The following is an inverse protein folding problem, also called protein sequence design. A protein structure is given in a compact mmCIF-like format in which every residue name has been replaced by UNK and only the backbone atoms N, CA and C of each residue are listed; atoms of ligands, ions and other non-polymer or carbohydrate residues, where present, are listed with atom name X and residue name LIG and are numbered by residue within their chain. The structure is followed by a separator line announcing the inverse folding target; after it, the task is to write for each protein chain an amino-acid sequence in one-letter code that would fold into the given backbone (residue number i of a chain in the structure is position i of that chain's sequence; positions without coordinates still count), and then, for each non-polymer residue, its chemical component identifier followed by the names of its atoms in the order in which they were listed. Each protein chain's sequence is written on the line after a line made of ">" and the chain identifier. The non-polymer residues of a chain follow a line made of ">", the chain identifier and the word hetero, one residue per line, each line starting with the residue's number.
data_IF_524185825299
#
_entry.id   IF_524185825299
#
_cell.length_a   1.000
_cell.length_b   1.000
_cell.length_c   1.000
_cell.angle_alpha   90.00
_cell.angle_beta   90.00
_cell.angle_gamma   90.00
#
_symmetry.space_group_name_H-M   'P 1'
#
loop_
_entity.id
_entity.type
_entity.pdbx_description
1 polymer ?
#
# COMPACT_ATOMS: atom_id res chain seq x y z
N UNK A 1 -19.19 -5.50 28.51
CA UNK A 1 -18.91 -5.98 27.39
C UNK A 1 -17.52 -5.28 27.19
N UNK A 2 -16.46 -5.71 26.48
CA UNK A 2 -15.45 -4.77 26.00
C UNK A 2 -15.42 -5.13 25.05
N UNK A 3 -16.47 -4.04 23.44
CA UNK A 3 -15.84 -4.91 22.25
C UNK A 3 -14.41 -4.64 21.71
N UNK A 4 -13.81 -6.02 21.41
CA UNK A 4 -12.45 -6.07 21.12
C UNK A 4 -12.67 -5.51 19.58
N UNK A 5 -12.28 -4.07 18.94
CA UNK A 5 -12.14 -3.88 17.74
C UNK A 5 -10.92 -4.18 17.93
N UNK A 6 -10.85 -5.53 17.32
CA UNK A 6 -9.57 -6.37 17.00
C UNK A 6 -8.53 -4.85 16.03
N UNK A 7 -7.69 -4.60 16.27
CA UNK A 7 -6.78 -3.33 15.70
C UNK A 7 -6.02 -4.15 14.64
N UNK A 8 -6.36 -3.91 12.98
CA UNK A 8 -5.80 -4.66 12.32
C UNK A 8 -4.42 -4.53 12.15
N UNK A 9 -3.61 -5.44 11.19
CA UNK A 9 -2.51 -4.83 11.13
C UNK A 9 -1.67 -3.62 11.06
N UNK A 10 -0.62 -3.42 11.66
CA UNK A 10 0.03 -2.10 11.16
C UNK A 10 0.80 -1.96 9.73
N UNK A 11 0.09 -1.18 9.00
CA UNK A 11 0.28 -1.63 7.32
C UNK A 11 1.59 -0.44 6.54
N UNK A 12 1.94 0.28 7.26
CA UNK A 12 2.96 1.53 6.82
C UNK A 12 4.29 0.31 6.04
N UNK A 13 4.90 1.07 5.51
CA UNK A 13 6.14 0.39 4.65
C UNK A 13 6.20 0.56 2.92
N UNK A 14 6.98 -0.24 2.47
CA UNK A 14 7.25 -0.82 1.40
C UNK A 14 6.75 -2.56 1.36
N UNK A 15 6.40 -2.50 0.13
CA UNK A 15 6.26 -4.22 -0.20
C UNK A 15 6.80 -4.44 -1.48
N UNK A 16 7.06 -5.60 -2.03
CA UNK A 16 7.63 -5.72 -3.40
C UNK A 16 7.04 -7.32 -3.61
N UNK A 17 6.63 -7.34 -4.46
CA UNK A 17 6.10 -8.22 -5.00
C UNK A 17 6.81 -9.47 -5.20
N UNK A 18 6.54 -10.51 -4.26
CA UNK A 18 7.41 -12.07 -4.50
C UNK A 18 7.71 -12.98 -6.13
N UNK A 19 6.77 -12.71 -6.99
CA UNK A 19 7.18 -13.68 -7.82
C UNK A 19 8.55 -12.81 -8.73
N UNK A 20 8.13 -11.43 -9.17
CA UNK A 20 8.72 -10.95 -10.06
C UNK A 20 9.68 -9.24 -9.54
N UNK A 21 9.44 -9.43 -8.53
CA UNK A 21 9.40 -8.18 -7.86
C UNK A 21 9.91 -6.73 -8.77
N UNK A 22 9.12 -7.01 -9.73
CA UNK A 22 9.00 -5.59 -10.51
C UNK A 22 8.17 -4.64 -10.07
N UNK A 23 6.83 -4.68 -9.29
CA UNK A 23 6.06 -4.18 -8.53
C UNK A 23 6.44 -3.65 -6.88
N UNK A 24 6.06 -2.71 -6.84
CA UNK A 24 6.36 -2.17 -4.96
C UNK A 24 5.34 -1.72 -5.27
N UNK A 25 4.72 -1.88 -3.79
CA UNK A 25 3.49 -1.31 -3.18
C UNK A 25 3.77 -0.58 -1.78
N UNK A 26 3.22 0.61 -1.64
CA UNK A 26 3.73 1.37 -0.74
C UNK A 26 2.90 2.03 0.62
N UNK A 27 2.05 1.81 1.53
CA UNK A 27 1.69 2.57 2.79
C UNK A 27 1.88 3.54 3.31
N UNK A 28 1.12 4.66 4.22
CA UNK A 28 1.01 5.28 4.99
C UNK A 28 -0.46 5.95 5.80
N UNK A 29 -0.57 5.36 6.54
CA UNK A 29 -1.83 5.42 7.38
C UNK A 29 -1.58 6.95 7.79
N UNK A 30 -0.40 7.61 8.51
CA UNK A 30 -0.69 8.90 9.11
C UNK A 30 -1.15 10.08 8.19
N UNK A 31 -0.71 9.40 7.10
CA UNK A 31 -0.56 11.01 6.14
C UNK A 31 -1.78 10.40 5.14
N UNK A 32 -2.83 10.84 5.51
CA UNK A 32 -4.13 11.01 5.05
C UNK A 32 -4.74 9.45 4.48
N UNK A 33 -3.84 8.07 4.86
CA UNK A 33 -4.23 7.07 4.35
C UNK A 33 -4.15 6.62 2.87
N UNK A 34 -2.33 7.12 2.46
CA UNK A 34 -1.96 7.31 1.09
C UNK A 34 -0.97 6.11 1.05
N UNK A 35 -1.52 5.39 -0.67
CA UNK A 35 -1.06 4.26 -1.07
C UNK A 35 -0.34 4.70 -2.21
N UNK A 36 0.76 3.92 -2.70
CA UNK A 36 1.45 3.92 -4.06
C UNK A 36 1.67 2.98 -4.66
N UNK A 37 1.57 2.20 -6.18
CA UNK A 37 2.04 1.55 -6.42
C UNK A 37 2.56 1.95 -7.86
N UNK A 38 4.11 1.07 -7.42
CA UNK A 38 5.24 1.56 -8.48
C UNK A 38 4.98 -0.04 -9.07
N UNK A 39 4.87 0.07 -11.15
CA UNK A 39 5.07 -0.82 -11.19
C UNK A 39 6.40 -1.28 -12.38
N UNK A 40 6.37 -2.16 -13.44
CA UNK A 40 7.53 -2.05 -13.59
C UNK A 40 7.91 -1.06 -14.96
N UNK A 41 8.78 -0.10 -15.36
CA UNK A 41 9.14 0.72 -16.05
C UNK A 41 8.72 2.20 -15.59
N UNK A 42 8.57 2.22 -14.58
CA UNK A 42 8.47 3.64 -13.68
C UNK A 42 6.48 4.38 -13.60
N UNK A 43 6.09 3.73 -13.70
CA UNK A 43 4.47 4.02 -14.02
C UNK A 43 4.49 3.83 -12.64
N UNK A 44 3.64 5.29 -12.03
CA UNK A 44 3.06 5.68 -10.94
C UNK A 44 1.69 5.64 -10.54
N UNK A 45 1.27 5.37 -9.56
CA UNK A 45 -0.22 5.21 -9.48
C UNK A 45 -0.84 5.10 -7.90
N UNK A 46 -0.92 6.28 -7.73
CA UNK A 46 -1.01 6.96 -6.12
C UNK A 46 -2.52 6.87 -5.68
N UNK A 47 -2.83 6.83 -4.41
CA UNK A 47 -4.08 7.64 -3.84
C UNK A 47 -4.25 6.96 -2.85
N UNK A 48 -5.62 7.38 -1.81
CA UNK A 48 -6.08 7.15 -0.34
C UNK A 48 -6.90 5.70 -0.19
N UNK A 49 -6.78 4.94 0.92
CA UNK A 49 -7.40 4.00 0.94
C UNK A 49 -7.95 4.19 2.34
N UNK A 50 -9.00 2.94 2.70
CA UNK A 50 -9.91 2.78 3.43
C UNK A 50 -9.95 1.24 4.03
N UNK A 51 -9.58 1.40 5.95
CA UNK A 51 -10.18 0.06 5.89
C UNK A 51 -11.93 -0.18 6.04
N UNK A 52 -12.03 -1.69 5.64
CA UNK A 52 -12.95 -2.03 5.85
C UNK A 52 -13.76 -2.65 7.08
N UNK A 53 -14.88 -3.17 7.84
CA UNK A 53 -15.40 -3.30 8.60
C UNK A 53 -14.34 -4.96 8.74
N UNK A 54 -13.68 -5.12 8.11
CA UNK A 54 -12.77 -6.41 8.51
C UNK A 54 -11.19 -5.11 8.65
N UNK A 55 -10.68 -4.88 9.33
CA UNK A 55 -9.46 -4.01 9.52
C UNK A 55 -8.07 -4.68 8.92
N UNK A 56 -8.37 -6.02 8.47
CA UNK A 56 -7.30 -6.32 7.43
C UNK A 56 -7.56 -6.13 5.89
N UNK A 57 -8.58 -6.05 5.77
CA UNK A 57 -9.06 -5.43 4.09
C UNK A 57 -8.92 -4.45 4.07
N UNK A 58 -8.38 -3.21 3.08
CA UNK A 58 -7.93 -2.49 2.54
C UNK A 58 -8.84 -1.86 0.83
N UNK A 59 -9.46 -1.15 0.65
CA UNK A 59 -10.11 -0.48 -0.71
C UNK A 59 -8.51 0.32 -0.84
N UNK A 60 -8.44 0.71 -2.26
CA UNK A 60 -8.02 1.72 -2.92
C UNK A 60 -8.62 2.38 -3.39
N UNK A 61 -8.62 3.86 -3.71
CA UNK A 61 -8.82 4.70 -4.52
C UNK A 61 -7.75 5.03 -5.12
N UNK A 62 -7.99 5.56 -6.61
CA UNK A 62 -6.65 6.26 -7.05
C UNK A 62 -7.16 7.86 -7.00
N UNK A 63 -6.52 8.67 -7.10
CA UNK A 63 -6.34 10.25 -6.86
C UNK A 63 -7.93 11.01 -7.46
N UNK A 64 -8.54 9.44 -8.21
CA UNK A 64 -9.70 10.30 -9.01
C UNK A 64 -10.92 9.89 -8.38
N UNK A 65 -10.32 8.85 -6.81
CA UNK A 65 -11.57 8.34 -5.59
C UNK A 65 -11.76 7.16 -6.23
N UNK A 66 -11.71 7.05 -7.84
CA UNK A 66 -12.11 5.50 -8.36
C UNK A 66 -11.27 4.63 -7.62
N UNK A 67 -12.20 3.17 -7.51
CA UNK A 67 -11.46 2.06 -7.14
C UNK A 67 -10.39 1.19 -7.97
N UNK A 68 -9.21 1.36 -7.31
CA UNK A 68 -8.39 0.67 -8.09
C UNK A 68 -8.26 -0.88 -8.08
N UNK A 69 -8.39 -1.15 -6.50
CA UNK A 69 -8.60 -2.42 -5.69
C UNK A 69 -8.69 -2.62 -4.56
N UNK A 70 -8.15 -3.99 -4.24
CA UNK A 70 -8.75 -4.70 -2.46
C UNK A 70 -7.49 -5.02 -2.32
N UNK A 71 -7.06 -4.37 -0.45
CA UNK A 71 -6.15 -5.17 -0.48
C UNK A 71 -6.55 -6.14 0.61
N UNK A 72 -5.70 -7.69 1.21
CA UNK A 72 -6.03 -8.24 2.12
C UNK A 72 -4.68 -8.47 3.03
N UNK A 73 -4.73 -7.88 3.57
CA UNK A 73 -3.37 -7.91 4.97
C UNK A 73 -3.38 -9.20 5.71
N UNK A 74 -2.59 -10.26 5.16
CA UNK A 74 -2.75 -11.80 5.84
C UNK A 74 -2.27 -11.97 6.70
N UNK A 75 -0.57 -10.96 6.91
CA UNK A 75 0.16 -11.40 7.87
C UNK A 75 1.01 -10.41 8.11
N UNK A 76 1.68 -9.65 9.59
CA UNK A 76 2.64 -8.80 9.87
C UNK A 76 3.02 -8.87 10.96
N UNK A 77 4.31 -9.24 10.63
CA UNK A 77 5.48 -9.85 12.36
C UNK A 77 5.57 -8.75 13.50
N UNK A 78 5.25 -9.01 14.53
CA UNK A 78 5.57 -7.78 15.94
C UNK A 78 6.38 -7.12 15.41
N UNK A 79 7.33 -7.27 15.09
CA UNK A 79 8.48 -6.51 14.92
C UNK A 79 8.83 -5.78 13.15
N UNK A 80 7.63 -5.90 12.49
CA UNK A 80 7.30 -5.83 11.21
C UNK A 80 8.83 -5.76 10.34
N UNK A 81 9.27 -6.80 10.56
CA UNK A 81 10.60 -7.33 9.61
C UNK A 81 10.31 -8.38 8.48
N UNK A 82 9.03 -8.63 8.38
CA UNK A 82 7.98 -9.81 8.01
C UNK A 82 6.20 -9.41 7.77
N UNK A 83 5.90 -9.70 6.34
CA UNK A 83 4.62 -9.55 5.94
C UNK A 83 4.39 -9.82 4.88
N UNK A 84 3.42 -9.90 4.93
CA UNK A 84 2.63 -10.44 3.34
C UNK A 84 1.45 -9.86 3.40
N UNK A 85 0.50 -9.51 2.10
CA UNK A 85 -0.73 -8.99 1.75
C UNK A 85 -0.66 -9.29 0.20
N UNK A 86 -2.15 -9.56 0.13
CA UNK A 86 -2.66 -9.64 -1.59
C UNK A 86 -3.63 -8.63 -1.85
N UNK A 87 -3.01 -8.04 -2.69
CA UNK A 87 -3.65 -6.57 -3.86
C UNK A 87 -4.15 -7.83 -5.22
N UNK A 88 -6.01 -7.48 -5.00
CA UNK A 88 -7.03 -7.58 -5.59
C UNK A 88 -6.96 -6.74 -6.78
N UNK A 89 -6.75 -6.76 -8.14
CA UNK A 89 -6.88 -5.87 -8.99
C UNK A 89 -7.54 -6.50 -10.45
N UNK A 90 -8.62 -6.04 -10.86
CA UNK A 90 -9.27 -6.74 -11.77
C UNK A 90 -9.81 -8.25 -11.64
N UNK A 91 -8.81 -9.18 -12.84
CA UNK A 91 -8.45 -10.61 -12.78
C UNK A 91 -7.58 -10.72 -12.22
N UNK A 92 -6.48 -10.42 -11.78
CA UNK A 92 -5.24 -10.70 -10.93
C UNK A 92 -4.95 -10.19 -9.64
N UNK A 93 -4.49 -11.90 -9.40
CA UNK A 93 -4.10 -11.51 -7.68
C UNK A 93 -2.52 -11.50 -7.54
N UNK A 94 -1.91 -10.52 -7.23
CA UNK A 94 -0.82 -10.21 -6.54
C UNK A 94 -0.34 -10.48 -5.20
N UNK A 95 0.72 -11.21 -4.73
CA UNK A 95 1.30 -10.93 -3.33
C UNK A 95 2.24 -10.64 -3.02
N UNK A 96 2.17 -9.47 -2.22
CA UNK A 96 3.73 -8.51 -1.97
C UNK A 96 3.92 -9.22 -0.47
N UNK A 97 5.59 -8.90 -0.59
CA UNK A 97 6.24 -9.34 0.93
C UNK A 97 6.58 -7.97 1.24
N UNK A 98 6.58 -7.33 2.75
CA UNK A 98 7.46 -6.78 3.49
C UNK A 98 8.66 -6.53 3.00
N UNK A 99 9.35 -5.65 3.21
CA UNK A 99 10.48 -5.21 2.19
C UNK A 99 10.82 -3.97 3.49
N UNK A 100 10.05 -3.03 3.85
CA UNK A 100 10.41 -2.22 4.94
C UNK A 100 9.71 -1.85 5.50
N UNK A 101 9.39 -1.37 6.91
CA UNK A 101 8.16 -0.33 7.49
C UNK A 101 8.40 0.16 7.52
N UNK A 102 9.03 1.08 6.80
CA UNK A 102 9.65 2.85 6.67
C UNK A 102 8.54 2.56 5.31
N UNK A 103 8.23 3.63 4.91
CA UNK A 103 7.21 3.47 3.26
C UNK A 103 8.28 4.10 2.95
N UNK A 104 8.34 3.89 1.21
CA UNK A 104 9.09 4.43 0.58
C UNK A 104 8.34 5.36 -0.71
N UNK A 105 7.98 6.38 -0.64
CA UNK A 105 7.19 7.07 -1.88
C UNK A 105 7.69 7.75 -2.96
N UNK A 106 7.51 7.78 -4.49
CA UNK A 106 8.31 8.05 -5.12
C UNK A 106 7.81 9.41 -5.67
N UNK A 107 8.21 10.56 -5.27
CA UNK A 107 7.57 12.15 -5.52
C UNK A 107 7.91 12.49 -7.19
N UNK A 108 7.09 12.49 -7.41
CA UNK A 108 7.31 12.98 -8.96
C UNK A 108 7.82 14.40 -8.69
N UNK A 109 9.74 14.43 -9.11
CA UNK A 109 10.21 15.92 -9.05
C UNK A 109 9.80 16.87 -9.72
N UNK A 110 9.19 17.64 -9.40
CA UNK A 110 8.26 19.00 -9.76
C UNK A 110 9.75 19.44 -10.57
N UNK A 111 9.75 19.95 -11.50
CA UNK A 111 10.81 20.72 -11.96
C UNK A 111 10.64 21.84 -11.64
N UNK A 112 11.58 22.18 -10.65
CA UNK A 112 11.74 23.43 -10.22
C UNK A 112 12.39 24.23 -11.00
N UNK A 113 11.18 25.35 -11.61
CA UNK A 113 11.81 26.49 -12.11
C UNK A 113 12.76 27.38 -11.58
N UNK A 114 13.77 26.90 -12.12
CA UNK A 114 14.74 28.17 -11.70
C UNK A 114 14.78 29.63 -11.94
N UNK A 115 13.74 30.03 -11.44
CA UNK A 115 13.75 31.50 -11.92
C UNK A 115 14.51 32.40 -11.05
N UNK A 116 16.11 32.60 -12.12
CA UNK A 116 17.06 33.25 -11.81
C UNK A 116 17.12 34.93 -11.88
#
# INVERSE_FOLDING_TARGET
>A
MQECVSEGFAIDGYYRDDKTSLETLAFLEEDNHRWQLVGKGGNCVDGQFERMDDPNILVLKNENGEKFGTVHVAYISRRRDQGWLYLFRDTKVTRFNLASADPAFIVESGDVDVES
#
